data_IF_621116264229
#
_entry.id   IF_621116264229
#
_cell.length_a   1.000
_cell.length_b   1.000
_cell.length_c   1.000
_cell.angle_alpha   90.00
_cell.angle_beta   90.00
_cell.angle_gamma   90.00
#
_symmetry.space_group_name_H-M   'P 1'
#
loop_
_entity.id
_entity.type
_entity.pdbx_description
1 polymer ?
#
# COMPACT_ATOMS: atom_id res chain seq x y z
N UNK A 1 -2.24 -0.37 20.54
CA UNK A 1 -2.96 -1.77 20.23
C UNK A 1 -4.67 -1.55 20.14
N UNK A 2 -4.84 -1.43 21.69
CA UNK A 2 -6.57 -1.27 21.98
C UNK A 2 -7.45 -0.20 21.08
N UNK A 3 -6.34 1.05 20.90
CA UNK A 3 -7.38 1.87 19.90
C UNK A 3 -7.51 1.99 18.79
N UNK A 4 -6.84 0.88 18.31
CA UNK A 4 -7.10 0.87 16.36
C UNK A 4 -8.06 -0.35 16.61
N UNK A 5 -8.38 -1.39 17.31
CA UNK A 5 -9.80 -2.32 17.42
C UNK A 5 -10.77 -1.98 17.87
N UNK A 6 -10.88 -1.05 18.37
CA UNK A 6 -12.41 0.25 18.66
C UNK A 6 -12.38 0.61 17.43
N UNK A 7 -11.41 1.23 16.84
CA UNK A 7 -11.87 2.17 15.58
C UNK A 7 -12.48 0.99 14.22
N UNK A 8 -11.69 0.24 14.04
CA UNK A 8 -12.36 -1.13 13.22
C UNK A 8 -13.99 -1.51 13.73
N UNK A 9 -13.92 -1.60 15.40
CA UNK A 9 -15.12 -2.09 15.80
C UNK A 9 -16.63 -0.78 15.34
N UNK A 10 -15.97 0.17 15.54
CA UNK A 10 -17.01 1.24 15.03
C UNK A 10 -17.12 1.41 13.95
N UNK A 11 -16.43 1.49 12.79
CA UNK A 11 -16.55 1.58 11.64
C UNK A 11 -17.87 0.64 11.18
N UNK A 12 -17.36 -0.94 11.37
CA UNK A 12 -17.95 -2.12 11.26
C UNK A 12 -19.56 -2.22 12.04
N UNK A 13 -19.38 -1.41 13.07
CA UNK A 13 -20.68 -0.91 13.83
C UNK A 13 -21.78 0.30 13.00
N UNK A 14 -20.89 1.24 12.58
CA UNK A 14 -21.23 1.97 11.61
C UNK A 14 -22.04 1.92 10.51
N UNK A 15 -21.55 0.77 9.87
CA UNK A 15 -21.76 0.12 8.53
C UNK A 15 -23.36 -0.50 8.62
N UNK A 16 -23.33 -1.07 10.10
CA UNK A 16 -24.71 -1.98 10.50
C UNK A 16 -25.69 -1.14 10.52
N UNK A 17 -25.88 -0.01 11.39
CA UNK A 17 -26.52 0.85 11.83
C UNK A 17 -26.92 1.93 10.76
N UNK A 18 -26.14 2.06 9.84
CA UNK A 18 -26.77 2.60 8.48
C UNK A 18 -27.81 2.04 7.93
N UNK A 19 -27.64 0.87 8.08
CA UNK A 19 -28.55 -0.21 6.90
C UNK A 19 -30.01 0.01 7.28
N UNK A 20 -30.39 0.90 8.50
CA UNK A 20 -31.93 0.88 8.77
C UNK A 20 -32.70 1.85 8.42
N UNK A 21 -31.50 2.55 7.68
CA UNK A 21 -32.39 4.14 7.43
C UNK A 21 -32.71 3.94 5.88
N UNK A 22 -31.91 3.36 5.08
CA UNK A 22 -32.17 3.31 3.59
C UNK A 22 -33.00 1.96 2.82
N UNK A 23 -33.79 2.00 2.37
CA UNK A 23 -34.87 1.00 1.59
C UNK A 23 -33.98 0.08 0.99
N UNK A 24 -33.07 0.52 -0.11
CA UNK A 24 -32.71 -0.06 -0.88
C UNK A 24 -30.66 -0.46 -1.18
N UNK A 25 -30.71 -0.51 0.05
CA UNK A 25 -28.89 -0.83 0.19
C UNK A 25 -28.60 -2.77 0.41
N UNK A 26 -27.64 -2.88 -0.37
CA UNK A 26 -27.20 -4.15 -0.52
C UNK A 26 -25.50 -4.15 -0.67
N UNK A 27 -25.74 -5.18 0.18
CA UNK A 27 -24.14 -5.33 0.95
C UNK A 27 -23.74 -6.83 0.50
N UNK A 28 -22.53 -6.31 0.17
CA UNK A 28 -21.45 -7.95 -0.17
C UNK A 28 -20.12 -7.56 0.75
N UNK A 29 -19.94 -9.45 0.85
CA UNK A 29 -18.75 -9.40 1.81
C UNK A 29 -17.97 -10.10 0.91
N UNK A 30 -16.75 -10.09 0.73
CA UNK A 30 -15.71 -11.12 0.19
C UNK A 30 -13.92 -11.67 1.02
N UNK A 31 -13.36 -11.95 0.47
CA UNK A 31 -12.17 -12.13 0.65
C UNK A 31 -11.25 -13.15 -0.02
N UNK A 32 -10.04 -12.67 0.43
CA UNK A 32 -8.96 -13.32 -0.17
C UNK A 32 -8.09 -13.82 0.83
N UNK A 33 -7.17 -15.12 0.59
CA UNK A 33 -5.74 -15.20 1.76
C UNK A 33 -4.72 -16.12 0.24
N UNK A 34 -3.52 -16.24 0.88
CA UNK A 34 -2.12 -16.69 0.27
C UNK A 34 -1.74 -17.04 1.40
N UNK A 35 -0.84 -18.62 1.69
CA UNK A 35 0.03 -18.99 2.31
C UNK A 35 1.23 -19.20 1.90
N UNK A 36 2.48 -18.64 2.06
CA UNK A 36 3.01 -19.12 0.98
C UNK A 36 4.52 -19.22 2.10
N UNK A 37 5.50 -20.34 1.57
CA UNK A 37 6.66 -20.83 1.92
C UNK A 37 7.35 -20.12 0.65
N UNK A 38 8.92 -19.59 1.26
CA UNK A 38 9.77 -19.39 0.36
C UNK A 38 11.06 -19.80 0.84
N UNK A 39 11.99 -20.92 0.80
CA UNK A 39 13.63 -21.10 0.62
C UNK A 39 14.74 -20.42 -0.42
N UNK A 40 15.82 -20.33 0.16
CA UNK A 40 16.78 -19.53 -0.26
C UNK A 40 17.55 -20.04 0.32
N UNK A 41 18.62 -20.10 -0.68
CA UNK A 41 19.84 -21.21 -0.10
C UNK A 41 21.29 -19.96 -0.14
N UNK A 42 21.02 -19.24 -0.25
CA UNK A 42 22.06 -17.88 -0.35
C UNK A 42 21.85 -17.19 0.79
N UNK A 43 23.49 -17.50 2.09
CA UNK A 43 23.46 -17.03 2.91
C UNK A 43 23.96 -15.67 2.97
N UNK A 44 24.54 -14.78 2.32
CA UNK A 44 24.80 -13.78 1.94
C UNK A 44 23.75 -12.30 2.16
N UNK A 45 22.77 -12.55 1.57
CA UNK A 45 21.43 -11.96 1.30
C UNK A 45 20.01 -12.36 1.38
N UNK A 46 19.12 -11.77 1.84
CA UNK A 46 17.50 -12.12 2.09
C UNK A 46 17.03 -11.85 0.64
N UNK A 47 16.04 -12.63 0.22
CA UNK A 47 15.38 -12.79 -0.37
C UNK A 47 13.80 -12.06 0.07
N UNK A 48 13.51 -10.79 -0.37
CA UNK A 48 11.97 -10.56 -0.15
C UNK A 48 11.29 -10.03 -1.05
N UNK A 49 9.73 -9.94 -0.62
CA UNK A 49 8.66 -9.53 -1.54
C UNK A 49 8.94 -8.24 -1.79
N UNK A 50 8.90 -7.69 -1.07
CA UNK A 50 8.78 -5.85 -0.80
C UNK A 50 9.96 -4.74 0.01
N UNK A 51 10.28 -4.08 -0.99
CA UNK A 51 11.63 -3.23 0.05
C UNK A 51 11.27 -3.04 1.58
N UNK A 52 10.03 -2.85 1.87
CA UNK A 52 9.49 -2.78 3.04
C UNK A 52 9.67 -3.64 3.74
N UNK A 53 10.07 -5.23 3.49
CA UNK A 53 9.85 -6.19 4.44
C UNK A 53 11.67 -6.10 5.02
N UNK A 54 11.29 -6.13 6.29
CA UNK A 54 12.43 -6.33 6.98
C UNK A 54 13.58 -7.76 7.13
N UNK A 55 13.07 -8.49 5.99
CA UNK A 55 13.95 -9.40 6.12
C UNK A 55 13.17 -10.96 5.18
N UNK A 56 13.69 -11.51 4.89
CA UNK A 56 12.98 -13.01 4.09
C UNK A 56 13.77 -14.54 4.15
N UNK A 57 13.93 -15.13 2.96
CA UNK A 57 14.71 -16.24 3.23
C UNK A 57 15.89 -15.75 2.68
N UNK A 58 16.74 -16.57 3.42
CA UNK A 58 18.35 -16.30 2.53
C UNK A 58 19.24 -16.45 4.41
N UNK A 59 19.71 -15.55 4.26
CA UNK A 59 21.01 -15.01 5.08
C UNK A 59 20.04 -15.25 6.51
N UNK A 60 19.05 -14.45 7.00
CA UNK A 60 18.29 -14.35 7.82
C UNK A 60 17.60 -15.72 8.32
N UNK A 61 17.18 -16.51 7.01
CA UNK A 61 16.70 -18.02 7.36
C UNK A 61 15.91 -18.79 6.37
N UNK A 62 16.97 -19.96 6.25
CA UNK A 62 16.85 -20.61 4.99
C UNK A 62 15.39 -20.74 4.99
N UNK A 63 14.34 -20.85 4.97
CA UNK A 63 12.64 -20.42 4.61
C UNK A 63 12.13 -19.70 5.71
N UNK A 64 11.13 -18.95 4.60
CA UNK A 64 10.30 -17.90 5.53
C UNK A 64 9.04 -17.72 4.82
N UNK A 65 8.31 -17.66 5.36
CA UNK A 65 6.45 -18.37 4.97
C UNK A 65 6.02 -16.91 5.64
N UNK A 66 7.12 -15.30 5.76
CA UNK A 66 6.52 -14.13 5.52
C UNK A 66 6.31 -13.58 4.29
N UNK A 67 7.07 -13.81 3.45
CA UNK A 67 7.15 -13.28 2.15
C UNK A 67 6.09 -12.78 1.45
N UNK A 68 5.32 -14.25 1.22
CA UNK A 68 4.12 -14.18 0.34
C UNK A 68 2.44 -13.97 0.95
N UNK A 69 2.63 -14.77 2.62
CA UNK A 69 1.83 -15.07 3.24
C UNK A 69 0.41 -13.78 3.31
N UNK A 70 -0.30 -13.67 2.81
CA UNK A 70 -1.52 -12.11 3.96
C UNK A 70 -2.76 -12.88 3.44
N UNK A 71 -3.68 -11.83 4.30
CA UNK A 71 -5.08 -12.12 3.79
C UNK A 71 -5.54 -10.59 4.06
N UNK A 72 -6.78 -10.64 3.45
CA UNK A 72 -7.70 -9.79 3.20
C UNK A 72 -9.12 -9.88 3.40
N UNK A 73 -9.92 -9.00 3.86
CA UNK A 73 -11.21 -8.83 3.79
C UNK A 73 -12.41 -7.67 3.03
N UNK A 74 -12.63 -7.90 2.59
CA UNK A 74 -13.73 -6.35 1.76
C UNK A 74 -15.30 -6.45 1.88
N UNK A 75 -15.83 -5.04 2.15
CA UNK A 75 -16.72 -5.25 2.53
C UNK A 75 -17.19 -3.69 1.39
N UNK A 76 -18.56 -4.28 0.69
CA UNK A 76 -19.31 -2.85 0.21
C UNK A 76 -20.43 -2.91 0.33
N UNK A 77 -20.92 -1.86 0.03
CA UNK A 77 -22.34 -1.46 0.50
C UNK A 77 -22.96 -0.32 -0.92
N UNK A 78 -23.75 -0.96 -1.59
CA UNK A 78 -24.18 -0.33 -2.80
C UNK A 78 -25.95 0.45 -2.15
N UNK A 79 -25.58 1.59 -2.30
CA UNK A 79 -26.75 2.53 -1.53
C UNK A 79 -27.61 2.95 -2.79
N UNK A 80 -29.00 2.56 -3.23
CA UNK A 80 -30.21 3.14 -4.18
C UNK A 80 -29.00 2.55 -5.48
N UNK A 81 -28.63 3.27 -6.77
CA UNK A 81 -28.14 2.74 -7.86
C UNK A 81 -26.79 3.93 -8.41
N UNK A 82 -26.52 4.54 -7.44
CA UNK A 82 -25.37 5.50 -7.93
C UNK A 82 -24.02 5.33 -6.76
N UNK A 83 -24.50 5.35 -5.46
CA UNK A 83 -23.61 5.35 -4.30
C UNK A 83 -23.46 4.22 -4.05
N UNK A 84 -21.70 3.99 -3.72
CA UNK A 84 -21.45 3.24 -3.73
C UNK A 84 -20.09 3.38 -2.47
N UNK A 85 -19.94 2.76 -1.26
CA UNK A 85 -18.73 2.35 -0.11
C UNK A 85 -18.33 1.01 -0.30
N UNK A 86 -16.73 1.18 -0.02
CA UNK A 86 -15.96 0.10 -0.11
C UNK A 86 -14.71 -0.11 0.52
N UNK A 87 -15.08 -0.86 1.58
CA UNK A 87 -14.06 -1.04 2.75
C UNK A 87 -13.13 -2.35 2.55
N UNK A 88 -11.39 -2.21 2.36
CA UNK A 88 -10.95 -3.24 2.53
C UNK A 88 -9.87 -2.98 4.12
N UNK A 89 -9.45 -4.32 4.12
CA UNK A 89 -8.62 -4.32 5.36
C UNK A 89 -7.68 -5.53 5.18
N UNK A 90 -6.55 -5.33 4.84
CA UNK A 90 -5.47 -6.66 4.65
C UNK A 90 -4.20 -6.79 5.47
N UNK A 91 -4.04 -7.72 5.90
CA UNK A 91 -2.91 -8.40 6.96
C UNK A 91 -1.73 -8.51 6.37
N UNK A 92 -0.66 -8.90 6.02
CA UNK A 92 0.35 -8.87 5.48
C UNK A 92 1.67 -8.35 6.31
N UNK A 93 3.04 -9.29 5.94
CA UNK A 93 4.33 -9.19 6.80
C UNK A 93 4.51 -7.49 6.45
N UNK A 94 4.55 -7.31 7.47
CA UNK A 94 5.15 -5.25 7.36
C UNK A 94 6.62 -4.91 7.81
N UNK A 95 6.54 -4.00 7.54
CA UNK A 95 8.12 -3.06 8.42
C UNK A 95 8.79 -3.39 9.49
N UNK A 96 7.83 -3.80 10.74
CA UNK A 96 7.60 -3.69 12.13
C UNK A 96 7.50 -5.70 12.09
N UNK A 97 7.54 -6.29 11.00
CA UNK A 97 7.49 -7.46 11.39
C UNK A 97 6.36 -8.20 12.16
N UNK A 98 5.41 -7.60 11.77
CA UNK A 98 3.61 -7.89 12.28
C UNK A 98 2.99 -8.17 11.21
N UNK A 99 1.98 -8.60 11.31
CA UNK A 99 0.90 -9.04 10.71
C UNK A 99 -0.57 -8.09 10.74
N UNK A 100 -0.35 -6.74 11.27
CA UNK A 100 -1.44 -5.37 11.74
C UNK A 100 -2.13 -5.13 10.81
N UNK A 101 -3.47 -5.12 10.77
CA UNK A 101 -4.41 -5.27 9.91
C UNK A 101 -4.58 -3.58 9.51
N UNK A 102 -4.46 -3.20 8.24
CA UNK A 102 -4.43 -2.49 7.66
C UNK A 102 -5.66 -2.00 6.86
N UNK A 103 -6.30 -0.60 6.67
CA UNK A 103 -7.42 -0.38 5.70
C UNK A 103 -6.38 0.19 4.49
N UNK A 104 -6.71 -1.05 3.15
CA UNK A 104 -6.09 -0.65 2.12
C UNK A 104 -7.02 0.48 0.94
N UNK A 105 -7.88 -0.24 1.46
CA UNK A 105 -9.41 0.93 0.61
C UNK A 105 -10.29 1.19 1.94
N UNK A 106 -10.66 2.81 1.72
CA UNK A 106 -11.95 3.19 2.36
C UNK A 106 -12.43 4.30 1.97
N UNK A 107 -13.42 4.03 0.62
CA UNK A 107 -13.62 5.06 -0.19
C UNK A 107 -15.52 4.90 -0.48
N UNK A 108 -16.16 6.31 -0.59
CA UNK A 108 -17.06 6.11 -1.54
C UNK A 108 -17.19 6.57 -2.99
N UNK A 109 -17.89 5.77 -3.89
CA UNK A 109 -18.34 6.13 -4.85
C UNK A 109 -19.00 7.06 -5.40
N UNK A 110 -19.35 7.65 -6.06
CA UNK A 110 -20.61 8.35 -6.48
C UNK A 110 -20.82 8.25 -8.25
N UNK A 111 -21.71 7.14 -8.98
CA UNK A 111 -21.78 7.21 -10.09
C UNK A 111 -22.40 8.26 -11.18
N UNK A 112 -21.63 9.50 -11.64
CA UNK A 112 -22.59 10.17 -11.93
C UNK A 112 -23.14 10.37 -13.51
N UNK A 113 -22.86 9.22 -14.31
CA UNK A 113 -23.48 8.96 -15.71
C UNK A 113 -22.95 7.12 -15.48
N UNK A 114 -23.37 6.52 -16.94
CA UNK A 114 -23.27 5.05 -17.12
C UNK A 114 -21.63 5.23 -17.41
N UNK A 115 -20.87 6.91 -17.69
CA UNK A 115 -19.43 6.93 -18.21
C UNK A 115 -18.64 7.17 -16.90
N UNK A 116 -19.15 8.21 -16.34
CA UNK A 116 -18.74 9.01 -15.43
C UNK A 116 -18.84 8.94 -13.79
N UNK A 117 -17.78 8.38 -13.16
CA UNK A 117 -17.57 8.50 -11.32
C UNK A 117 -16.51 9.75 -11.01
N UNK A 118 -17.72 9.56 -9.81
CA UNK A 118 -16.09 9.82 -8.62
C UNK A 118 -16.29 10.12 -7.76
N UNK A 119 -14.89 9.17 -6.93
CA UNK A 119 -14.45 8.43 -5.92
C UNK A 119 -13.49 9.15 -4.62
N UNK A 120 -14.25 9.22 -3.84
CA UNK A 120 -13.53 10.28 -2.30
C UNK A 120 -13.20 9.30 -1.45
N UNK A 121 -11.97 9.49 -0.54
CA UNK A 121 -11.50 8.63 0.63
C UNK A 121 -10.25 7.82 0.29
N UNK A 122 -9.96 6.49 0.74
CA UNK A 122 -8.98 5.91 0.43
C UNK A 122 -9.24 5.41 -0.58
N UNK A 123 -8.13 5.61 -1.59
CA UNK A 123 -8.56 4.85 -3.47
C UNK A 123 -7.51 4.00 -3.45
N UNK A 124 -7.21 3.28 -4.18
CA UNK A 124 -5.96 2.70 -5.46
C UNK A 124 -5.09 3.62 -5.68
N UNK A 125 -3.89 3.87 -5.71
CA UNK A 125 -3.08 4.53 -6.64
C UNK A 125 -2.45 3.37 -7.69
N UNK A 126 -3.85 3.84 -8.93
CA UNK A 126 -3.69 3.15 -10.18
C UNK A 126 -2.53 3.05 -11.33
N UNK A 127 -0.93 3.27 -10.24
CA UNK A 127 0.41 3.29 -11.02
C UNK A 127 0.38 2.10 -12.16
N UNK A 128 0.02 0.88 -11.75
CA UNK A 128 0.35 -0.54 -12.82
C UNK A 128 -0.91 -1.19 -12.95
N UNK A 129 -1.07 -1.38 -13.88
CA UNK A 129 -2.46 -2.80 -14.51
C UNK A 129 -2.76 -3.46 -13.46
N UNK A 130 -2.15 -3.72 -12.52
CA UNK A 130 -2.79 -5.04 -11.78
C UNK A 130 -2.52 -4.14 -10.03
N UNK A 131 -3.15 -2.75 -10.18
CA UNK A 131 -3.24 -1.96 -8.58
C UNK A 131 -4.53 -2.38 -8.04
N UNK A 132 -5.37 -2.71 -8.52
CA UNK A 132 -6.63 -2.63 -7.72
C UNK A 132 -6.70 -4.31 -7.35
N UNK A 133 -5.94 -5.24 -7.78
CA UNK A 133 -5.84 -6.88 -7.72
C UNK A 133 -4.87 -6.99 -6.86
N UNK A 134 -3.53 -6.21 -6.67
CA UNK A 134 -2.05 -6.45 -6.34
C UNK A 134 -2.28 -7.53 -5.51
N UNK A 135 -3.16 -7.31 -4.31
CA UNK A 135 -3.01 -8.07 -3.06
C UNK A 135 -4.32 -9.93 -3.23
N UNK A 136 -4.96 -9.75 -3.97
CA UNK A 136 -5.30 -11.48 -4.81
C UNK A 136 -4.69 -12.16 -5.46
N UNK A 137 -4.16 -13.40 -4.58
CA UNK A 137 -2.76 -13.89 -5.46
C UNK A 137 -3.65 -14.99 -6.66
N UNK A 138 -4.78 -15.09 -6.52
CA UNK A 138 -5.74 -16.40 -6.79
C UNK A 138 -5.68 -15.35 -8.25
N UNK A 139 -6.18 -14.07 -8.51
CA UNK A 139 -6.55 -12.97 -9.61
C UNK A 139 -5.09 -12.79 -10.12
N UNK A 140 -4.00 -13.48 -10.20
CA UNK A 140 -2.60 -13.43 -11.29
C UNK A 140 -2.18 -15.08 -11.59
N UNK A 141 -1.49 -14.83 -12.95
CA UNK A 141 -0.63 -15.61 -13.38
C UNK A 141 0.25 -16.08 -12.23
N UNK A 142 0.89 -15.63 -12.02
CA UNK A 142 2.02 -15.19 -11.49
C UNK A 142 1.87 -15.94 -9.82
N UNK A 143 2.96 -16.55 -9.16
CA UNK A 143 3.34 -16.42 -7.67
C UNK A 143 3.39 -15.28 -6.95
N UNK A 144 4.34 -14.23 -7.87
CA UNK A 144 4.67 -12.90 -7.29
C UNK A 144 4.68 -12.11 -8.84
N UNK A 145 4.26 -10.66 -8.38
CA UNK A 145 4.95 -9.75 -9.62
C UNK A 145 5.98 -9.75 -9.67
N UNK A 146 6.58 -9.56 -11.14
CA UNK A 146 8.16 -9.15 -10.83
C UNK A 146 8.26 -7.72 -10.31
N UNK A 147 9.63 -8.20 -8.85
CA UNK A 147 9.95 -7.18 -8.40
C UNK A 147 10.81 -6.02 -9.16
N UNK A 148 11.47 -6.09 -10.03
CA UNK A 148 11.99 -4.88 -10.74
C UNK A 148 11.04 -3.96 -11.36
N UNK A 149 10.04 -4.76 -11.27
CA UNK A 149 8.70 -3.58 -11.85
C UNK A 149 8.03 -2.82 -11.06
N UNK A 150 7.40 -3.72 -9.82
CA UNK A 150 6.22 -3.67 -8.86
C UNK A 150 6.90 -3.18 -7.84
N UNK A 151 8.66 -3.13 -7.00
CA UNK A 151 9.18 -2.22 -6.10
C UNK A 151 9.63 -1.22 -6.27
N UNK A 152 9.42 -0.41 -7.28
CA UNK A 152 9.98 0.57 -7.78
C UNK A 152 8.90 1.80 -7.17
N UNK A 153 7.52 1.19 -7.43
CA UNK A 153 6.83 2.13 -6.61
C UNK A 153 5.73 1.48 -5.71
N UNK A 154 6.10 1.42 -4.04
CA UNK A 154 5.78 0.99 -2.86
C UNK A 154 4.05 1.64 -2.92
N UNK A 155 4.26 2.54 -3.67
CA UNK A 155 2.66 3.28 -3.37
C UNK A 155 1.60 2.43 -3.37
N UNK A 156 0.72 1.99 -2.48
CA UNK A 156 -0.70 1.10 -2.60
C UNK A 156 -2.27 2.11 -3.03
N UNK A 157 -1.85 2.88 -2.43
CA UNK A 157 -3.13 3.97 -2.09
C UNK A 157 -2.99 5.58 -1.83
N UNK A 158 -4.08 6.00 -2.06
CA UNK A 158 -3.89 7.81 -1.93
C UNK A 158 -5.05 8.30 -1.30
N UNK A 159 -4.64 9.12 0.36
CA UNK A 159 -6.32 9.54 0.67
C UNK A 159 -6.43 10.54 -0.01
N UNK A 160 -7.51 10.74 -1.05
CA UNK A 160 -8.16 11.71 -1.88
C UNK A 160 -8.70 11.56 -2.66
N UNK A 161 -8.92 12.04 -3.62
CA UNK A 161 -10.30 11.92 -5.00
C UNK A 161 -9.99 10.89 -5.84
N UNK A 162 -10.84 10.57 -6.72
CA UNK A 162 -10.62 9.35 -7.80
C UNK A 162 -11.56 9.74 -8.53
N UNK A 163 -11.26 10.51 -10.04
CA UNK A 163 -12.11 10.41 -11.19
C UNK A 163 -11.75 9.63 -12.14
N UNK A 164 -13.42 8.91 -13.01
CA UNK A 164 -13.22 8.20 -14.11
C UNK A 164 -13.97 8.53 -15.35
N UNK A 165 -13.50 8.45 -16.18
CA UNK A 165 -14.37 8.71 -17.51
C UNK A 165 -14.34 7.31 -18.28
N UNK A 166 -15.59 6.94 -18.65
CA UNK A 166 -15.39 5.30 -20.20
C UNK A 166 -16.34 5.69 -21.11
N UNK A 167 -15.68 5.39 -22.33
CA UNK A 167 -16.77 5.00 -23.13
C UNK A 167 -15.82 4.01 -24.36
N UNK A 168 -16.97 3.82 -25.05
CA UNK A 168 -16.89 3.06 -26.52
C UNK A 168 -16.10 3.92 -27.23
N UNK A 169 -15.07 3.25 -27.81
CA UNK A 169 -13.95 3.93 -28.94
C UNK A 169 -13.44 2.57 -29.74
N UNK A 170 -13.71 3.08 -30.86
CA UNK A 170 -12.92 1.73 -32.44
C UNK A 170 -12.94 0.27 -31.90
N UNK A 171 -14.38 -0.09 -31.68
CA UNK A 171 -15.04 -1.45 -30.99
C UNK A 171 -14.25 -1.73 -29.82
N UNK A 172 -13.69 -1.32 -28.41
CA UNK A 172 -13.22 -1.55 -27.79
C UNK A 172 -13.47 -0.31 -26.21
N UNK A 173 -13.66 -0.41 -25.28
CA UNK A 173 -13.39 0.82 -23.88
C UNK A 173 -12.26 1.43 -24.06
N UNK A 174 -12.32 3.12 -23.76
CA UNK A 174 -11.25 3.59 -23.77
C UNK A 174 -12.06 4.45 -22.58
N UNK A 175 -10.87 4.19 -21.72
CA UNK A 175 -11.09 4.63 -19.78
C UNK A 175 -10.17 6.02 -19.53
N UNK A 176 -10.53 6.81 -19.04
CA UNK A 176 -9.69 7.96 -18.48
C UNK A 176 -9.83 7.91 -17.30
N UNK A 177 -8.95 8.26 -16.44
CA UNK A 177 -8.73 8.21 -14.75
C UNK A 177 -8.08 9.26 -14.21
N UNK A 178 -8.02 10.17 -13.11
CA UNK A 178 -7.21 10.99 -12.32
C UNK A 178 -7.25 11.30 -11.17
N UNK A 179 -6.37 10.67 -10.30
CA UNK A 179 -6.72 10.69 -9.10
C UNK A 179 -5.00 11.78 -8.38
N UNK A 180 -5.90 12.27 -7.74
CA UNK A 180 -5.10 13.59 -6.77
C UNK A 180 -5.21 13.26 -5.37
N UNK A 181 -3.89 12.99 -4.64
CA UNK A 181 -4.46 12.44 -2.91
C UNK A 181 -3.26 13.07 -2.02
N UNK A 182 -2.88 12.42 -0.68
CA UNK A 182 -1.80 12.27 0.31
C UNK A 182 -1.63 10.95 0.18
N UNK A 183 -0.18 11.07 0.22
CA UNK A 183 0.58 9.69 0.32
C UNK A 183 0.90 9.60 1.93
N UNK A 184 0.96 8.68 2.54
CA UNK A 184 1.25 8.06 3.71
C UNK A 184 1.77 6.70 3.53
N UNK A 185 2.94 6.64 3.85
CA UNK A 185 4.15 5.07 4.35
C UNK A 185 4.92 5.16 5.52
N UNK A 186 4.49 3.95 5.53
CA UNK A 186 5.49 3.50 6.81
C UNK A 186 6.74 2.66 6.20
N UNK A 187 7.80 3.28 6.07
CA UNK A 187 9.30 2.29 6.01
C UNK A 187 10.00 1.82 6.48
N UNK A 188 10.58 1.42 7.16
CA UNK A 188 11.74 0.85 8.39
C UNK A 188 12.69 2.64 8.28
N UNK A 189 12.20 2.54 9.95
CA UNK A 189 12.76 3.85 10.50
C UNK A 189 12.31 4.90 10.32
N UNK A 190 10.85 5.47 8.80
CA UNK A 190 10.82 6.22 8.13
C UNK A 190 9.25 6.63 8.82
N UNK A 191 8.70 7.77 8.12
CA UNK A 191 7.26 7.94 7.65
C UNK A 191 7.68 8.66 6.44
N UNK A 192 7.30 8.33 4.99
CA UNK A 192 6.72 8.95 4.25
C UNK A 192 5.74 9.48 3.68
N UNK A 193 5.47 11.02 4.02
CA UNK A 193 4.53 11.92 3.46
C UNK A 193 4.70 12.21 2.22
N UNK A 194 3.46 12.65 1.98
CA UNK A 194 3.57 13.37 -0.17
C UNK A 194 2.18 13.47 -0.28
N UNK A 195 2.12 14.29 -1.50
CA UNK A 195 1.01 14.39 -2.12
C UNK A 195 1.37 14.17 -4.04
N UNK A 196 0.63 13.29 -4.29
CA UNK A 196 0.25 12.72 -5.31
C UNK A 196 -0.49 13.13 -6.52
N UNK A 197 0.05 13.25 -7.47
CA UNK A 197 -1.55 13.41 -8.88
C UNK A 197 -0.61 12.07 -10.28
N UNK A 198 -1.59 11.40 -10.33
CA UNK A 198 -2.00 10.55 -11.12
C UNK A 198 -2.85 10.79 -12.77
N UNK A 199 -2.19 10.79 -13.71
CA UNK A 199 -3.36 10.41 -14.91
C UNK A 199 -3.11 9.15 -15.55
N UNK A 200 -4.05 8.67 -16.38
CA UNK A 200 -3.67 7.30 -16.88
C UNK A 200 -4.73 7.44 -17.79
N UNK A 201 -4.67 7.06 -19.07
CA UNK A 201 -5.85 6.51 -19.87
C UNK A 201 -5.40 4.84 -20.54
N UNK A 202 -6.56 4.18 -20.31
CA UNK A 202 -6.97 2.90 -20.51
C UNK A 202 -7.34 2.57 -21.83
N UNK A 203 -7.01 1.68 -22.24
CA UNK A 203 -7.80 1.42 -23.69
C UNK A 203 -7.93 -0.44 -23.89
N UNK A 204 -8.99 -1.15 -24.33
CA UNK A 204 -9.42 -2.45 -23.69
C UNK A 204 -10.09 -2.76 -24.77
N UNK A 205 -9.69 -3.60 -25.95
CA UNK A 205 -10.44 -4.27 -27.09
C UNK A 205 -9.82 -6.02 -27.39
N UNK A 206 -11.10 -6.78 -26.64
CA UNK A 206 -10.79 -7.97 -26.77
C UNK A 206 -9.86 -8.09 -25.25
N UNK A 207 -8.99 -9.62 -26.08
CA UNK A 207 -8.12 -9.76 -24.48
C UNK A 207 -7.49 -8.84 -24.55
N UNK A 208 -6.90 -7.87 -25.15
CA UNK A 208 -6.09 -6.84 -25.23
C UNK A 208 -6.27 -5.77 -24.45
N UNK A 209 -5.38 -5.31 -23.57
CA UNK A 209 -5.35 -3.88 -22.56
C UNK A 209 -4.15 -2.91 -22.84
N UNK A 210 -4.35 -1.82 -23.19
CA UNK A 210 -3.53 -1.14 -22.96
C UNK A 210 -3.51 0.25 -21.75
N UNK A 211 -2.59 0.40 -21.56
CA UNK A 211 -2.17 1.66 -20.58
C UNK A 211 -1.10 2.89 -20.72
N UNK A 212 -1.64 3.87 -20.54
CA UNK A 212 -0.14 4.56 -20.38
C UNK A 212 -0.50 5.51 -19.35
N UNK A 213 0.28 6.12 -18.91
CA UNK A 213 0.02 7.01 -17.45
C UNK A 213 1.32 8.06 -16.90
N UNK A 214 0.49 9.17 -16.75
CA UNK A 214 2.01 10.00 -15.85
C UNK A 214 1.42 10.33 -14.28
N UNK A 215 2.32 10.09 -13.38
CA UNK A 215 2.71 9.96 -12.31
C UNK A 215 3.60 11.10 -11.78
N UNK A 216 2.90 12.16 -10.72
CA UNK A 216 4.17 13.15 -10.58
C UNK A 216 3.53 13.30 -8.84
N UNK A 217 4.37 13.09 -8.27
CA UNK A 217 4.45 12.78 -6.64
C UNK A 217 5.46 13.67 -6.03
N UNK A 218 5.16 14.23 -4.91
CA UNK A 218 6.34 14.52 -4.09
C UNK A 218 6.21 13.98 -2.42
N UNK A 219 7.34 13.34 -2.19
CA UNK A 219 7.11 12.65 -1.09
C UNK A 219 8.88 13.06 -0.45
N UNK A 220 7.85 13.33 1.39
CA UNK A 220 8.76 13.52 1.78
C UNK A 220 9.53 12.66 3.11
N UNK A 221 10.70 11.74 2.98
CA UNK A 221 10.87 10.65 3.81
C UNK A 221 11.64 11.31 5.44
N UNK A 222 11.00 11.47 6.07
CA UNK A 222 11.39 12.22 7.71
C UNK A 222 12.21 10.45 8.67
N UNK A 223 14.10 10.38 7.77
CA UNK A 223 14.34 9.03 8.70
C UNK A 223 14.93 9.55 10.25
N UNK A 224 14.49 8.64 10.51
CA UNK A 224 15.15 8.89 12.05
C UNK A 224 16.42 7.89 12.29
N UNK A 225 17.40 8.64 12.14
CA UNK A 225 18.87 8.02 12.32
C UNK A 225 19.52 7.99 13.16
N UNK A 226 18.07 8.39 14.31
CA UNK A 226 19.21 8.42 16.32
C UNK A 226 19.58 7.30 16.47
N UNK A 227 18.96 6.32 16.17
CA UNK A 227 19.56 5.12 16.59
C UNK A 227 20.76 4.24 16.14
N UNK A 228 21.18 4.79 14.67
CA UNK A 228 22.33 4.79 13.68
C UNK A 228 23.40 5.46 14.46
N UNK A 229 22.95 6.77 14.89
CA UNK A 229 23.72 7.85 15.80
C UNK A 229 24.43 7.25 16.71
N UNK A 230 23.17 6.54 17.77
CA UNK A 230 23.54 6.22 19.19
C UNK A 230 24.45 5.02 18.98
N UNK A 231 24.41 3.98 17.99
CA UNK A 231 25.56 3.31 17.88
C UNK A 231 27.16 3.14 17.08
N UNK A 232 26.79 4.20 16.61
CA UNK A 232 28.26 5.03 16.51
C UNK A 232 28.89 5.82 17.47
N UNK A 233 28.09 6.45 17.98
CA UNK A 233 28.56 7.06 19.19
C UNK A 233 29.26 6.15 20.29
N UNK A 234 28.45 4.72 20.43
CA UNK A 234 28.95 4.12 21.74
C UNK A 234 30.36 3.48 21.31
N UNK A 235 30.13 3.00 19.76
CA UNK A 235 31.50 2.67 18.94
C UNK A 235 32.40 3.13 19.20
N UNK A 236 32.34 4.80 18.86
CA UNK A 236 33.38 6.03 19.03
C UNK A 236 33.69 5.76 20.27
N UNK A 237 33.06 5.93 21.67
CA UNK A 237 33.31 6.19 22.74
C UNK A 237 34.10 5.29 23.14
N UNK A 238 33.57 3.67 22.46
CA UNK A 238 34.51 2.20 22.83
C UNK A 238 35.68 2.36 22.66
N UNK A 239 36.08 2.91 21.03
CA UNK A 239 37.24 3.37 20.31
C UNK A 239 38.14 4.53 21.53
N UNK A 240 37.68 5.50 21.71
CA UNK A 240 38.19 6.17 22.45
C UNK A 240 38.84 5.85 23.93
N UNK A 241 38.16 5.20 24.82
CA UNK A 241 38.06 3.98 25.77
C UNK A 241 39.74 3.09 25.61
N UNK A 242 39.49 2.43 24.57
CA UNK A 242 40.78 1.81 23.95
C UNK A 242 42.17 2.73 23.47
N UNK A 243 41.94 3.58 23.53
CA UNK A 243 43.24 4.37 23.10
C UNK A 243 43.65 5.34 24.15
N UNK A 244 42.84 5.46 25.06
CA UNK A 244 43.02 6.61 26.28
C UNK A 244 42.19 8.45 25.81
N UNK A 245 41.73 8.31 25.06
CA UNK A 245 40.91 9.72 24.61
C UNK A 245 39.76 9.70 24.35
N UNK A 246 38.43 10.66 24.98
CA UNK A 246 37.60 10.75 25.00
C UNK A 246 36.94 11.06 22.97
N UNK A 247 36.26 9.97 22.44
CA UNK A 247 35.55 10.05 21.05
C UNK A 247 35.10 10.70 20.89
N UNK A 248 35.15 11.40 19.51
CA UNK A 248 34.26 12.55 18.99
C UNK A 248 32.49 12.02 19.06
N UNK A 249 31.78 12.97 19.36
CA UNK A 249 30.60 12.47 19.55
C UNK A 249 29.80 13.42 18.92
N UNK A 250 28.63 12.57 17.87
CA UNK A 250 28.06 12.56 16.44
C UNK A 250 26.85 13.54 16.97
N UNK A 251 26.21 14.75 17.03
CA UNK A 251 25.31 15.09 17.45
C UNK A 251 23.87 14.64 16.60
N UNK A 252 22.74 14.39 16.88
CA UNK A 252 21.70 14.17 16.73
C UNK A 252 21.27 15.32 15.54
N UNK A 253 20.85 14.65 14.46
CA UNK A 253 20.35 15.63 13.28
C UNK A 253 19.35 14.99 12.27
N UNK A 254 17.98 15.37 12.44
CA UNK A 254 17.15 14.95 11.89
C UNK A 254 17.39 15.02 10.07
N UNK A 255 17.78 14.09 9.55
CA UNK A 255 17.99 14.30 7.64
C UNK A 255 16.31 14.18 7.31
N UNK A 256 16.11 15.35 6.03
CA UNK A 256 15.25 15.41 5.22
C UNK A 256 15.56 15.27 4.26
N UNK A 257 15.21 13.90 3.57
CA UNK A 257 15.09 13.78 2.62
C UNK A 257 13.68 14.17 1.39
N UNK A 258 14.37 15.00 0.80
CA UNK A 258 12.78 15.58 -0.07
C UNK A 258 13.55 14.96 -1.68
N UNK A 259 12.46 13.99 -2.15
CA UNK A 259 12.42 13.37 -3.49
C UNK A 259 11.84 13.87 -4.32
N UNK A 260 12.14 14.67 -5.11
CA UNK A 260 11.67 15.39 -6.19
C UNK A 260 11.02 15.08 -7.54
#
# INVERSE_FOLDING_TARGET
MKRNAMVIALAAAGLVLAGTACADTTYSFSGFGTLGATHSDNREIDFVGSIVQPGGAGRSKAISTGIDSKAGVQAVAKIGNDLTGTFQVVADRRFDNTYAPRFEWANLKYQISKEAYVRAGRVVAPVFMVSDYRNVGYAQTMVRMPYDVYSQNPISHMDGIDVGYQFEFAGGTLGFSAVAGQIKEFVPGSQAKGNGKLLSMTFEKGYSTFRIGALKDRVNAEMDVNAQVDMLNDALTQYGYLVGRPGPVIPHRGIEMRLL
#
